data_IF_471962931455
#
_entry.id   IF_471962931455
#
_cell.length_a   1.000
_cell.length_b   1.000
_cell.length_c   1.000
_cell.angle_alpha   90.00
_cell.angle_beta   90.00
_cell.angle_gamma   90.00
#
_symmetry.space_group_name_H-M   'P 1'
#
loop_
_entity.id
_entity.type
_entity.pdbx_description
1 polymer ?
#
# COMPACT_ATOMS: atom_id res chain seq x y z
N UNK A 1 -23.58 3.49 58.70
CA UNK A 1 -23.65 4.47 58.09
C UNK A 1 -22.41 4.29 57.09
N UNK A 2 -23.36 3.78 55.96
CA UNK A 2 -22.41 3.21 54.64
C UNK A 2 -21.13 4.23 53.97
N UNK A 3 -20.08 4.31 53.69
CA UNK A 3 -19.61 5.26 53.87
C UNK A 3 -19.97 6.16 52.49
N UNK A 4 -20.08 7.61 52.35
CA UNK A 4 -20.01 8.21 50.59
C UNK A 4 -18.99 8.15 49.74
N UNK A 5 -17.95 7.18 50.29
CA UNK A 5 -16.92 6.72 49.25
C UNK A 5 -16.89 5.75 48.84
N UNK A 6 -17.77 5.14 49.60
CA UNK A 6 -17.91 3.39 48.60
C UNK A 6 -19.05 3.48 47.37
N UNK A 7 -19.82 4.49 47.58
CA UNK A 7 -21.05 4.47 46.87
C UNK A 7 -20.45 5.42 45.81
N UNK A 8 -19.56 6.63 45.64
CA UNK A 8 -18.64 7.49 44.69
C UNK A 8 -17.86 6.30 44.17
N UNK A 9 -17.29 5.21 44.56
CA UNK A 9 -16.71 4.53 43.63
C UNK A 9 -17.20 3.33 43.04
N UNK A 10 -18.21 2.84 43.75
CA UNK A 10 -19.64 1.75 42.85
C UNK A 10 -19.98 2.74 41.79
N UNK A 11 -20.40 4.12 41.30
CA UNK A 11 -20.92 4.56 40.56
C UNK A 11 -19.80 4.72 39.93
N UNK A 12 -18.41 5.20 40.15
CA UNK A 12 -17.41 5.46 38.85
C UNK A 12 -17.16 4.56 38.59
N UNK A 13 -17.23 3.54 38.85
CA UNK A 13 -17.23 2.05 38.70
C UNK A 13 -17.94 1.51 37.77
N UNK A 14 -19.09 1.50 38.07
CA UNK A 14 -20.30 1.55 36.84
C UNK A 14 -20.55 2.39 35.91
N UNK A 15 -20.11 3.72 36.25
CA UNK A 15 -19.92 4.14 34.65
C UNK A 15 -18.47 3.90 33.82
N UNK A 16 -17.77 3.84 34.47
CA UNK A 16 -16.14 2.79 33.95
C UNK A 16 -16.43 1.69 33.10
N UNK A 17 -17.39 0.78 33.63
CA UNK A 17 -17.86 -0.61 32.62
C UNK A 17 -19.14 0.19 31.67
N UNK A 18 -19.70 0.77 31.73
CA UNK A 18 -20.79 1.86 30.75
C UNK A 18 -19.92 2.13 29.62
N UNK A 19 -18.60 2.79 29.46
CA UNK A 19 -18.36 2.96 28.69
C UNK A 19 -17.28 2.43 27.23
N UNK A 20 -17.35 1.07 28.02
CA UNK A 20 -16.46 0.24 26.98
C UNK A 20 -18.18 -0.03 26.41
N UNK A 21 -18.49 0.02 25.08
CA UNK A 21 -19.57 -0.94 23.84
C UNK A 21 -18.18 -1.66 23.73
N UNK A 22 -18.79 -2.90 24.09
CA UNK A 22 -17.46 -3.86 23.40
C UNK A 22 -17.64 -3.97 21.22
N UNK A 23 -16.42 -3.48 20.71
CA UNK A 23 -16.63 -3.75 19.30
C UNK A 23 -17.18 -4.76 18.31
N UNK A 24 -17.74 -5.66 19.42
CA UNK A 24 -18.74 -6.77 18.44
C UNK A 24 -20.01 -6.08 18.25
N UNK A 25 -20.57 -4.57 18.49
CA UNK A 25 -21.40 -4.54 17.74
C UNK A 25 -20.84 -3.66 16.35
N UNK A 26 -20.10 -3.22 16.14
CA UNK A 26 -19.39 -3.03 14.58
C UNK A 26 -18.78 -4.61 13.77
N UNK A 27 -18.89 -5.45 14.51
CA UNK A 27 -18.17 -6.93 13.68
C UNK A 27 -18.59 -7.00 12.14
N UNK A 28 -20.08 -6.43 11.92
CA UNK A 28 -20.32 -6.58 10.45
C UNK A 28 -19.86 -5.62 9.90
N UNK A 29 -19.13 -4.60 10.09
CA UNK A 29 -18.57 -3.52 9.18
C UNK A 29 -16.88 -3.95 9.19
N UNK A 30 -16.78 -5.05 9.85
CA UNK A 30 -15.32 -5.84 9.80
C UNK A 30 -15.45 -6.55 8.51
N UNK A 31 -16.30 -7.65 9.23
CA UNK A 31 -16.49 -8.17 7.47
C UNK A 31 -16.87 -7.76 6.51
N UNK A 32 -17.74 -7.08 6.24
CA UNK A 32 -17.81 -5.80 5.12
C UNK A 32 -16.39 -5.08 4.36
N UNK A 33 -15.42 -4.93 5.58
CA UNK A 33 -14.27 -4.07 4.93
C UNK A 33 -13.38 -5.31 4.63
N UNK A 34 -13.53 -6.67 5.26
CA UNK A 34 -12.90 -7.64 4.65
C UNK A 34 -13.26 -7.79 2.76
N UNK A 35 -14.62 -8.16 2.65
CA UNK A 35 -15.18 -8.40 1.11
C UNK A 35 -14.36 -7.34 0.77
N UNK A 36 -14.54 -5.82 0.76
CA UNK A 36 -14.15 -4.58 0.09
C UNK A 36 -12.65 -5.18 0.09
N UNK A 37 -11.76 -4.80 1.00
CA UNK A 37 -10.44 -5.21 0.76
C UNK A 37 -10.23 -6.13 -0.33
N UNK A 38 -10.79 -7.21 -0.10
CA UNK A 38 -10.46 -8.16 -1.50
C UNK A 38 -11.04 -7.98 -2.86
N UNK A 39 -11.83 -6.96 -3.19
CA UNK A 39 -12.49 -6.45 -4.44
C UNK A 39 -11.31 -5.58 -4.51
N UNK A 40 -10.85 -4.59 -3.17
CA UNK A 40 -9.24 -3.66 -3.70
C UNK A 40 -8.68 -4.58 -4.36
N UNK A 41 -8.23 -5.55 -3.72
CA UNK A 41 -6.91 -5.70 -4.01
C UNK A 41 -6.63 -6.34 -5.62
N UNK A 42 -8.37 -7.34 -5.72
CA UNK A 42 -8.31 -7.40 -7.35
C UNK A 42 -8.12 -6.06 -8.16
N UNK A 43 -9.17 -5.13 -7.53
CA UNK A 43 -8.90 -3.72 -8.71
C UNK A 43 -7.25 -3.40 -8.76
N UNK A 44 -6.71 -3.25 -7.85
CA UNK A 44 -4.97 -3.30 -7.94
C UNK A 44 -4.64 -4.38 -8.60
N UNK A 45 -4.70 -5.44 -8.57
CA UNK A 45 -4.25 -6.31 -9.74
C UNK A 45 -4.50 -6.23 -10.76
N UNK A 46 -5.63 -5.86 -11.40
CA UNK A 46 -6.51 -5.42 -12.31
C UNK A 46 -5.55 -4.70 -13.54
N UNK A 47 -5.12 -3.44 -12.68
CA UNK A 47 -4.66 -1.80 -13.21
C UNK A 47 -3.04 -2.03 -13.13
N UNK A 48 -2.58 -3.01 -12.57
CA UNK A 48 -1.22 -3.00 -12.36
C UNK A 48 -0.25 -3.98 -13.05
N UNK A 49 -0.71 -5.43 -13.07
CA UNK A 49 0.11 -6.20 -14.19
C UNK A 49 0.71 -5.61 -15.36
N UNK A 50 0.14 -4.55 -16.11
CA UNK A 50 0.31 -4.42 -17.08
C UNK A 50 1.41 -3.49 -16.88
N UNK A 51 2.07 -2.82 -16.29
CA UNK A 51 3.16 -2.06 -15.20
C UNK A 51 4.17 -3.05 -15.30
N UNK A 52 3.90 -4.33 -14.70
CA UNK A 52 4.94 -5.28 -14.46
C UNK A 52 5.46 -6.49 -15.58
N UNK A 53 4.33 -6.42 -16.21
CA UNK A 53 4.21 -7.56 -17.32
C UNK A 53 4.32 -6.92 -19.19
N UNK A 54 4.07 -5.62 -19.07
CA UNK A 54 3.71 -5.23 -20.29
C UNK A 54 4.65 -5.41 -21.19
N UNK A 55 6.31 -5.45 -20.82
CA UNK A 55 7.10 -4.92 -21.88
C UNK A 55 7.35 -6.53 -21.93
N UNK A 56 7.31 -7.70 -21.21
CA UNK A 56 7.16 -8.93 -21.48
C UNK A 56 6.95 -9.62 -21.95
N UNK A 57 5.84 -9.03 -22.27
CA UNK A 57 4.41 -9.53 -23.07
C UNK A 57 4.52 -8.72 -24.34
N UNK A 58 4.52 -7.58 -24.27
CA UNK A 58 4.91 -6.74 -25.99
C UNK A 58 5.75 -7.20 -26.15
N UNK A 59 7.17 -8.00 -25.89
CA UNK A 59 8.37 -8.23 -26.65
C UNK A 59 7.86 -9.83 -27.28
N UNK A 60 7.20 -10.30 -26.85
CA UNK A 60 6.14 -11.84 -26.96
C UNK A 60 7.81 -12.88 -26.43
N UNK A 61 8.39 -12.14 -25.80
CA UNK A 61 9.42 -13.38 -24.58
C UNK A 61 7.84 -14.18 -23.55
N UNK A 62 6.96 -13.70 -22.95
CA UNK A 62 6.02 -14.09 -22.20
C UNK A 62 4.72 -14.24 -23.02
N UNK A 63 3.83 -15.22 -23.07
CA UNK A 63 2.52 -15.34 -23.17
C UNK A 63 1.33 -14.03 -21.88
N UNK A 64 0.18 -13.99 -22.40
CA UNK A 64 -0.86 -12.83 -21.57
C UNK A 64 -0.61 -14.21 -20.66
N UNK A 65 -1.13 -15.18 -20.99
CA UNK A 65 -1.53 -16.48 -19.58
C UNK A 65 -0.31 -16.57 -18.84
N UNK A 66 0.70 -16.75 -19.33
CA UNK A 66 2.31 -17.13 -18.01
C UNK A 66 2.33 -15.98 -17.21
N UNK A 67 2.27 -14.64 -18.10
CA UNK A 67 2.26 -13.56 -17.37
C UNK A 67 1.32 -13.21 -16.45
N UNK A 68 0.13 -13.44 -16.56
CA UNK A 68 -0.69 -14.08 -15.49
C UNK A 68 -0.78 -15.17 -14.06
N UNK A 69 -0.36 -15.62 -14.60
CA UNK A 69 0.50 -16.56 -13.56
C UNK A 69 1.53 -16.02 -12.47
N UNK A 70 2.59 -16.34 -13.75
CA UNK A 70 3.88 -15.01 -12.69
C UNK A 70 3.52 -13.87 -11.80
N UNK A 71 2.75 -12.92 -12.08
CA UNK A 71 1.88 -12.07 -11.49
C UNK A 71 1.14 -12.68 -10.33
N UNK A 72 0.51 -13.56 -10.22
CA UNK A 72 0.24 -13.75 -8.48
C UNK A 72 0.69 -14.17 -8.08
N UNK A 73 1.42 -15.20 -8.45
CA UNK A 73 3.01 -15.65 -7.15
C UNK A 73 4.27 -14.22 -7.32
N UNK A 74 4.28 -13.59 -7.95
CA UNK A 74 5.24 -12.66 -7.51
C UNK A 74 4.67 -11.32 -6.64
N UNK A 75 3.48 -10.76 -7.07
CA UNK A 75 3.01 -9.66 -6.36
C UNK A 75 2.30 -10.03 -5.22
N UNK A 76 1.72 -11.32 -4.72
CA UNK A 76 1.75 -11.95 -3.70
C UNK A 76 2.64 -12.06 -2.65
N UNK A 77 3.54 -12.32 -3.31
CA UNK A 77 5.14 -12.38 -2.38
C UNK A 77 5.27 -11.45 -1.98
N UNK A 78 5.35 -10.58 -3.49
CA UNK A 78 6.13 -8.89 -2.87
C UNK A 78 5.40 -8.67 -1.92
N UNK A 79 3.62 -8.28 -2.19
CA UNK A 79 2.68 -7.88 -0.71
C UNK A 79 2.99 -8.32 0.86
N UNK A 80 3.05 -10.12 0.62
CA UNK A 80 3.63 -10.36 1.69
C UNK A 80 4.83 -10.25 2.81
N UNK A 81 6.00 -10.08 1.70
CA UNK A 81 7.28 -9.58 2.35
C UNK A 81 7.83 -8.11 2.14
N UNK A 82 7.17 -6.96 1.59
CA UNK A 82 7.34 -5.80 1.54
C UNK A 82 6.32 -4.74 1.74
N UNK A 83 4.73 -5.35 1.57
CA UNK A 83 3.56 -4.44 1.81
C UNK A 83 3.61 -4.07 3.03
N UNK A 84 4.17 -4.39 4.20
CA UNK A 84 3.75 -3.71 5.56
C UNK A 84 4.21 -1.99 5.64
N UNK A 85 4.93 -1.45 5.04
CA UNK A 85 5.38 -0.41 5.32
C UNK A 85 4.99 0.70 4.45
N UNK A 86 4.29 0.74 3.36
CA UNK A 86 3.53 1.28 2.90
C UNK A 86 2.25 1.29 3.71
N UNK A 87 1.14 0.07 3.94
CA UNK A 87 0.41 -0.15 4.84
C UNK A 87 0.12 1.13 5.93
N UNK A 88 1.31 1.26 6.64
CA UNK A 88 1.39 1.74 7.35
C UNK A 88 1.60 2.93 7.28
N UNK A 89 2.26 3.67 6.09
CA UNK A 89 1.76 4.85 6.13
C UNK A 89 0.81 5.45 5.63
N UNK A 90 0.02 4.81 5.21
CA UNK A 90 -1.31 4.43 4.87
C UNK A 90 -2.33 4.80 5.94
N UNK A 91 -2.50 3.84 6.66
CA UNK A 91 -2.84 3.82 8.14
C UNK A 91 -2.40 4.89 9.06
N UNK A 92 -0.96 5.39 9.34
CA UNK A 92 -0.82 6.14 10.42
C UNK A 92 -0.18 7.49 9.51
N UNK A 93 0.04 7.38 8.68
CA UNK A 93 0.72 9.14 7.71
C UNK A 93 0.05 9.85 7.20
N UNK A 94 -1.18 9.71 7.21
CA UNK A 94 -2.03 10.59 5.74
C UNK A 94 -3.14 10.97 6.94
N UNK A 95 -3.62 10.34 8.62
CA UNK A 95 -4.52 11.05 9.37
C UNK A 95 -3.93 10.75 10.68
N UNK A 96 -4.62 11.80 11.53
CA UNK A 96 -4.17 11.92 13.19
C UNK A 96 -5.13 10.32 13.85
N UNK A 97 -4.74 9.68 13.91
CA UNK A 97 -5.43 8.68 14.40
C UNK A 97 -5.80 9.21 16.00
N UNK A 98 -5.41 10.20 16.50
CA UNK A 98 -4.96 10.58 18.22
C UNK A 98 -6.88 10.81 18.11
N UNK A 99 -6.68 11.72 17.31
CA UNK A 99 -8.50 12.58 16.75
C UNK A 99 -9.73 11.56 16.71
N UNK A 100 -8.85 10.39 16.55
CA UNK A 100 -10.50 8.93 16.96
C UNK A 100 -10.69 8.12 18.01
N UNK A 101 -9.69 8.57 18.97
CA UNK A 101 -9.44 8.09 20.06
C UNK A 101 -11.30 8.23 21.42
N UNK A 102 -11.50 7.11 21.64
CA UNK A 102 -12.97 6.94 21.77
C UNK A 102 -14.69 7.21 20.39
N UNK A 103 -14.09 6.95 19.48
CA UNK A 103 -14.68 6.99 18.49
C UNK A 103 -13.92 5.83 17.08
N UNK A 104 -13.52 5.04 17.34
CA UNK A 104 -12.79 4.19 16.36
C UNK A 104 -13.62 3.29 15.43
N UNK A 105 -14.90 3.21 15.92
CA UNK A 105 -16.29 2.99 14.61
C UNK A 105 -16.40 4.15 13.60
N UNK A 106 -16.05 5.08 13.83
CA UNK A 106 -15.85 6.25 12.78
C UNK A 106 -14.74 5.74 12.00
N UNK A 107 -13.58 5.72 12.59
CA UNK A 107 -12.69 5.29 12.21
C UNK A 107 -12.18 4.24 10.86
N UNK A 108 -12.93 3.17 11.78
CA UNK A 108 -13.31 1.85 10.94
C UNK A 108 -14.27 2.17 9.72
N UNK A 109 -14.92 2.67 9.90
CA UNK A 109 -16.38 3.42 8.79
C UNK A 109 -15.21 3.59 7.80
N UNK A 110 -14.76 5.30 8.09
CA UNK A 110 -14.14 5.85 6.94
C UNK A 110 -12.74 5.19 6.10
N UNK A 111 -12.11 4.04 7.04
CA UNK A 111 -11.54 3.41 6.21
C UNK A 111 -12.24 2.09 5.14
N UNK A 112 -13.32 1.51 5.69
CA UNK A 112 -14.31 0.54 4.87
C UNK A 112 -14.51 1.79 3.68
N UNK A 113 -15.42 3.04 3.82
CA UNK A 113 -15.42 3.75 2.56
C UNK A 113 -14.12 4.11 1.80
N UNK A 114 -12.93 4.43 2.73
CA UNK A 114 -12.04 4.74 1.13
C UNK A 114 -11.56 3.26 0.57
N UNK A 115 -11.33 2.43 1.25
CA UNK A 115 -11.61 1.19 0.48
C UNK A 115 -12.36 1.07 -0.47
N UNK A 116 -13.73 0.85 -0.21
CA UNK A 116 -14.64 1.26 -1.29
C UNK A 116 -14.85 2.10 -2.69
N UNK A 117 -14.52 3.30 -2.18
CA UNK A 117 -14.50 4.40 -3.06
C UNK A 117 -12.69 4.04 -4.38
N UNK A 118 -11.80 3.86 -3.09
CA UNK A 118 -10.60 3.47 -4.50
C UNK A 118 -11.41 2.16 -5.26
N UNK A 119 -11.72 1.07 -4.48
CA UNK A 119 -11.71 0.31 -5.98
C UNK A 119 -12.84 0.36 -6.78
N UNK A 120 -14.03 0.76 -6.60
CA UNK A 120 -14.88 1.74 -7.68
C UNK A 120 -14.26 2.51 -8.65
N UNK A 121 -13.23 3.30 -8.07
CA UNK A 121 -12.73 4.31 -9.56
C UNK A 121 -11.38 3.32 -9.86
N UNK A 122 -11.18 2.51 -9.17
CA UNK A 122 -10.27 1.46 -9.69
C UNK A 122 -10.15 0.30 -10.76
N UNK A 123 -11.18 0.09 -10.37
CA UNK A 123 -12.06 -0.67 -11.34
C UNK A 123 -12.69 -0.45 -12.48
N UNK A 124 -13.24 1.03 -12.55
CA UNK A 124 -13.68 1.47 -13.70
C UNK A 124 -12.90 2.16 -14.18
N UNK A 125 -11.62 2.78 -13.90
CA UNK A 125 -10.53 3.05 -14.83
C UNK A 125 -10.24 1.54 -15.43
N UNK A 126 -10.10 0.28 -14.74
CA UNK A 126 -9.45 -0.60 -15.65
C UNK A 126 -10.52 -1.20 -16.78
N UNK A 127 -11.80 -0.55 -16.35
CA UNK A 127 -12.88 -0.94 -17.22
C UNK A 127 -12.69 -0.24 -18.62
N UNK A 128 -12.22 1.36 -18.36
CA UNK A 128 -12.13 2.14 -19.27
C UNK A 128 -10.53 1.96 -20.66
N UNK A 129 -9.54 1.12 -19.63
CA UNK A 129 -8.49 0.65 -20.01
C UNK A 129 -7.45 2.14 -19.93
N UNK A 130 -7.75 3.08 -18.51
CA UNK A 130 -7.00 3.76 -18.16
C UNK A 130 -5.66 3.90 -16.92
N UNK A 131 -4.67 3.61 -17.80
CA UNK A 131 -3.32 3.47 -16.66
C UNK A 131 -3.66 4.59 -15.70
N UNK A 132 -3.93 4.03 -14.79
CA UNK A 132 -3.99 4.74 -13.10
C UNK A 132 -3.12 4.62 -11.89
N UNK A 133 -2.96 5.40 -10.89
CA UNK A 133 -2.28 5.12 -9.75
C UNK A 133 -3.04 4.83 -8.61
N UNK A 134 -3.08 3.66 -8.33
CA UNK A 134 -4.19 3.02 -7.03
C UNK A 134 -3.62 3.95 -5.21
N UNK A 135 -1.95 4.07 -5.81
CA UNK A 135 -2.03 4.64 -4.23
C UNK A 135 -2.59 6.01 -4.68
N UNK A 136 -2.81 6.87 -5.43
CA UNK A 136 -3.65 8.17 -5.39
C UNK A 136 -4.84 7.96 -5.20
N UNK A 137 -5.88 7.30 -5.52
CA UNK A 137 -6.77 6.75 -4.98
C UNK A 137 -7.00 6.89 -3.74
N UNK A 138 -6.37 5.64 -2.93
CA UNK A 138 -6.92 5.63 -1.53
C UNK A 138 -5.74 6.46 -0.77
N UNK A 139 -5.25 7.22 -1.15
CA UNK A 139 -4.71 8.64 -0.49
C UNK A 139 -5.88 9.49 -0.65
N UNK A 140 -6.06 10.21 -1.47
CA UNK A 140 -7.03 10.74 -1.87
C UNK A 140 -8.17 10.25 -1.05
N UNK A 141 -9.10 8.96 -1.14
CA UNK A 141 -10.07 8.83 -0.66
C UNK A 141 -9.64 8.44 1.01
N UNK A 142 -8.55 8.25 1.59
CA UNK A 142 -8.28 8.98 2.78
C UNK A 142 -8.77 9.97 3.34
N UNK A 143 -8.13 11.45 2.70
CA UNK A 143 -8.04 12.66 2.73
C UNK A 143 -9.76 12.89 2.94
N UNK A 144 -10.31 12.70 1.75
CA UNK A 144 -11.83 12.56 1.63
C UNK A 144 -12.85 12.52 2.99
N UNK A 145 -12.38 10.71 3.46
CA UNK A 145 -13.43 10.72 4.73
C UNK A 145 -12.76 11.65 5.38
N UNK A 146 -11.66 11.74 5.81
CA UNK A 146 -11.14 12.42 7.26
C UNK A 146 -11.87 14.14 7.51
N UNK A 147 -11.12 14.25 6.31
CA UNK A 147 -12.16 15.74 5.59
C UNK A 147 -13.66 15.56 6.42
N UNK A 148 -14.20 14.72 5.47
CA UNK A 148 -15.76 14.80 6.22
C UNK A 148 -15.91 14.35 7.76
N UNK A 149 -15.33 13.52 8.30
CA UNK A 149 -15.22 13.18 9.69
C UNK A 149 -14.72 14.09 10.45
N UNK A 150 -13.81 14.99 10.41
CA UNK A 150 -12.76 15.42 11.43
C UNK A 150 -12.17 17.03 10.85
N UNK A 151 -12.57 17.16 9.65
CA UNK A 151 -12.58 18.63 8.64
C UNK A 151 -10.55 18.47 8.64
N UNK A 152 -10.45 19.52 8.33
CA UNK A 152 -8.84 19.70 7.99
C UNK A 152 -7.87 19.70 9.16
N UNK A 153 -8.24 19.19 10.35
CA UNK A 153 -7.62 19.01 11.61
C UNK A 153 -7.25 17.52 11.66
N UNK A 154 -8.28 16.60 10.96
CA UNK A 154 -8.17 15.03 11.27
C UNK A 154 -6.92 14.92 9.91
N UNK A 155 -6.23 15.63 9.30
CA UNK A 155 -5.06 15.45 7.98
C UNK A 155 -3.87 15.90 8.35
N UNK A 156 -3.01 14.73 8.32
CA UNK A 156 -1.21 15.69 8.10
C UNK A 156 -0.76 16.08 7.21
N UNK A 157 -1.11 17.49 6.99
CA UNK A 157 -1.35 17.92 5.83
C UNK A 157 0.58 17.62 5.53
N UNK A 158 1.50 18.21 6.57
CA UNK A 158 3.11 18.02 6.74
C UNK A 158 3.47 16.62 6.03
N UNK A 159 2.75 15.33 6.28
CA UNK A 159 3.16 13.62 6.18
C UNK A 159 2.32 13.87 4.53
N UNK A 160 1.24 14.27 4.02
CA UNK A 160 1.39 14.54 2.59
C UNK A 160 1.73 15.64 1.49
N UNK A 161 2.47 16.35 2.20
CA UNK A 161 3.38 17.34 1.54
C UNK A 161 4.27 16.28 0.98
N UNK A 162 5.02 15.70 1.75
CA UNK A 162 6.02 14.95 1.68
C UNK A 162 5.75 12.89 0.85
N UNK A 163 4.15 12.59 1.05
CA UNK A 163 4.07 11.60 0.14
C UNK A 163 3.95 12.51 -1.47
N UNK A 164 3.56 13.39 -1.86
CA UNK A 164 3.22 14.46 -3.19
C UNK A 164 4.70 14.73 -3.39
N UNK A 165 5.63 15.15 -2.68
CA UNK A 165 7.20 15.46 -2.89
C UNK A 165 7.78 13.84 -3.81
N UNK A 166 7.47 12.76 -2.93
CA UNK A 166 7.59 11.63 -3.68
C UNK A 166 7.05 11.03 -4.94
N UNK A 167 5.91 11.67 -5.15
CA UNK A 167 5.04 11.65 -6.60
C UNK A 167 5.79 11.70 -7.64
N UNK A 168 6.43 13.08 -7.31
CA UNK A 168 7.65 13.66 -8.11
C UNK A 168 9.02 13.04 -8.07
N UNK A 169 9.12 12.89 -7.09
CA UNK A 169 10.91 12.54 -7.00
C UNK A 169 10.68 11.00 -7.70
N UNK A 170 10.06 9.82 -7.04
CA UNK A 170 10.09 8.73 -7.70
C UNK A 170 10.30 8.48 -9.26
N UNK A 171 9.02 8.96 -10.16
CA UNK A 171 9.52 8.94 -11.36
C UNK A 171 10.88 9.54 -12.35
N UNK A 172 11.00 10.90 -11.76
CA UNK A 172 12.39 11.61 -12.12
C UNK A 172 13.72 10.52 -11.45
N UNK A 173 13.83 9.70 -10.35
CA UNK A 173 15.03 9.46 -10.05
C UNK A 173 14.60 7.54 -10.80
N UNK A 174 13.48 7.10 -11.39
CA UNK A 174 13.43 5.83 -11.66
C UNK A 174 14.01 6.04 -13.32
N UNK A 175 13.83 7.70 -14.41
CA UNK A 175 13.92 7.94 -15.57
C UNK A 175 15.42 8.37 -15.55
N UNK A 176 15.76 8.65 -14.38
CA UNK A 176 17.72 8.67 -14.58
C UNK A 176 18.11 7.57 -14.53
N UNK A 177 18.02 6.17 -13.36
CA UNK A 177 18.54 5.26 -13.64
C UNK A 177 18.35 4.39 -13.90
N UNK A 178 17.29 4.40 -15.09
CA UNK A 178 16.63 3.79 -15.95
C UNK A 178 17.67 3.72 -17.82
N UNK A 179 17.85 5.63 -17.85
CA UNK A 179 18.67 6.41 -18.33
C UNK A 179 20.49 5.31 -18.48
N UNK A 180 20.59 5.50 -17.36
CA UNK A 180 21.70 5.00 -16.71
C UNK A 180 22.08 3.50 -17.39
N UNK A 181 21.23 3.01 -16.81
CA UNK A 181 21.12 0.80 -17.23
C UNK A 181 20.94 0.94 -18.81
N UNK A 182 20.45 1.77 -19.03
CA UNK A 182 20.40 1.69 -21.00
C UNK A 182 21.48 2.07 -21.64
N UNK A 183 22.43 3.14 -20.82
CA UNK A 183 23.70 3.81 -21.38
C UNK A 183 24.73 2.66 -21.12
N UNK A 184 24.88 2.19 -20.47
CA UNK A 184 25.87 0.95 -19.91
C UNK A 184 25.44 -0.24 -20.70
N UNK A 185 24.09 -0.92 -20.84
CA UNK A 185 23.46 -1.76 -22.15
C UNK A 185 24.32 -1.34 -23.47
N UNK A 186 23.53 0.01 -23.98
CA UNK A 186 24.14 0.30 -25.09
C UNK A 186 25.64 0.20 -25.48
N UNK A 187 26.25 0.51 -24.64
CA UNK A 187 27.65 0.89 -24.67
C UNK A 187 28.70 -0.66 -24.89
N UNK A 188 28.25 -1.48 -23.57
CA UNK A 188 28.97 -2.48 -23.51
C UNK A 188 28.36 -3.81 -23.81
N UNK A 189 26.97 -3.74 -24.48
CA UNK A 189 25.85 -5.42 -25.27
C UNK A 189 25.94 -4.56 -26.16
N UNK A 190 25.12 -3.32 -26.71
CA UNK A 190 24.12 -3.63 -28.16
C UNK A 190 25.51 -2.47 -28.99
N UNK A 191 26.66 -2.02 -28.62
CA UNK A 191 27.99 -1.17 -29.82
C UNK A 191 28.64 -2.59 -29.84
N UNK A 192 28.49 -3.28 -29.99
CA UNK A 192 29.79 -4.43 -29.78
C UNK A 192 29.86 -5.27 -31.39
N UNK A 193 30.72 -5.95 -32.41
CA UNK A 193 30.16 -6.65 -32.90
C UNK A 193 29.46 -7.67 -32.72
N UNK A 194 29.61 -8.81 -32.30
CA UNK A 194 28.40 -9.69 -31.79
C UNK A 194 27.76 -9.20 -30.64
N UNK A 195 25.99 -8.93 -30.52
CA UNK A 195 26.18 -8.36 -29.38
C UNK A 195 25.43 -9.50 -28.47
N UNK A 196 24.85 -10.44 -28.97
CA UNK A 196 24.05 -11.08 -28.48
C UNK A 196 24.88 -12.42 -27.63
N UNK A 197 26.18 -12.77 -27.59
CA UNK A 197 27.28 -13.51 -26.19
C UNK A 197 27.32 -12.78 -25.70
N UNK A 198 27.94 -11.38 -25.55
CA UNK A 198 27.88 -10.32 -24.85
C UNK A 198 26.63 -9.81 -23.95
N UNK A 199 25.63 -10.38 -24.27
CA UNK A 199 24.58 -10.18 -23.79
C UNK A 199 24.19 -11.16 -22.31
N UNK A 200 24.34 -11.91 -22.83
CA UNK A 200 24.29 -13.70 -22.40
C UNK A 200 25.26 -13.67 -21.43
N UNK A 201 26.61 -13.13 -21.27
CA UNK A 201 27.12 -13.02 -20.27
C UNK A 201 26.97 -11.88 -19.65
N UNK A 202 26.23 -11.14 -19.52
CA UNK A 202 25.92 -9.76 -18.72
C UNK A 202 24.59 -9.99 -17.54
N UNK A 203 23.63 -11.36 -18.28
CA UNK A 203 22.16 -11.96 -17.76
C UNK A 203 22.35 -11.94 -16.35
N UNK A 204 23.71 -12.97 -15.71
CA UNK A 204 23.72 -13.21 -14.08
C UNK A 204 24.06 -11.62 -13.33
N UNK A 205 24.97 -11.04 -13.96
CA UNK A 205 25.10 -9.62 -13.43
C UNK A 205 23.89 -8.67 -13.09
N UNK A 206 23.04 -9.00 -14.25
CA UNK A 206 21.80 -8.68 -14.03
C UNK A 206 20.85 -9.04 -12.63
N UNK A 207 20.87 -10.22 -13.05
CA UNK A 207 20.43 -11.42 -12.28
C UNK A 207 20.40 -10.99 -10.93
N UNK A 208 22.04 -11.03 -10.39
CA UNK A 208 22.37 -10.88 -9.43
C UNK A 208 21.90 -9.78 -8.59
N UNK A 209 22.59 -8.49 -9.34
CA UNK A 209 22.10 -6.94 -8.68
C UNK A 209 20.40 -7.13 -8.27
N UNK A 210 19.60 -7.59 -9.32
CA UNK A 210 18.34 -7.21 -8.93
C UNK A 210 17.78 -8.66 -7.53
N UNK A 211 18.32 -9.86 -7.58
CA UNK A 211 18.23 -10.66 -6.50
C UNK A 211 18.94 -9.88 -5.12
N UNK A 212 20.01 -9.05 -5.14
CA UNK A 212 20.75 -8.41 -4.26
C UNK A 212 19.98 -7.49 -3.51
N UNK A 213 19.20 -6.79 -4.77
CA UNK A 213 18.45 -5.65 -4.39
C UNK A 213 17.06 -5.86 -3.42
N UNK A 214 16.41 -6.88 -4.20
CA UNK A 214 15.29 -7.87 -3.23
C UNK A 214 15.64 -8.35 -2.28
N UNK A 215 16.78 -9.40 -1.67
CA UNK A 215 17.46 -9.19 -0.74
C UNK A 215 17.33 -8.40 0.68
N UNK A 216 18.16 -7.73 0.05
CA UNK A 216 18.31 -6.34 0.99
C UNK A 216 17.16 -5.88 1.26
N UNK A 217 16.10 -5.46 0.36
CA UNK A 217 14.90 -4.55 0.72
C UNK A 217 14.30 -5.96 1.53
N UNK A 218 13.72 -7.04 1.36
CA UNK A 218 13.63 -7.54 2.49
C UNK A 218 13.83 -7.93 3.35
N UNK A 219 15.12 -7.90 3.73
CA UNK A 219 16.05 -8.17 5.08
C UNK A 219 15.99 -6.94 5.82
N UNK A 220 15.85 -5.44 5.58
CA UNK A 220 15.81 -4.39 5.82
C UNK A 220 14.83 -3.65 6.30
N UNK A 221 13.78 -3.62 5.31
CA UNK A 221 12.12 -2.82 5.46
C UNK A 221 11.76 -4.15 5.27
N UNK A 222 11.33 -5.37 5.04
CA UNK A 222 10.78 -6.34 5.32
C UNK A 222 9.48 -7.05 6.69
N UNK A 223 9.16 -6.99 6.97
CA UNK A 223 8.42 -7.66 8.02
C UNK A 223 8.51 -7.22 9.00
N UNK A 224 7.54 -6.45 9.78
CA UNK A 224 7.80 -5.96 11.47
C UNK A 224 8.43 -7.19 12.32
N UNK A 225 9.51 -6.69 13.28
CA UNK A 225 10.04 -7.64 14.27
C UNK A 225 8.88 -7.64 15.40
N UNK A 226 8.92 -8.67 15.64
CA UNK A 226 7.97 -9.22 16.60
C UNK A 226 8.26 -8.26 18.27
N UNK A 227 8.95 -7.59 18.44
CA UNK A 227 9.76 -6.80 19.19
C UNK A 227 9.70 -5.23 19.31
N UNK A 228 9.02 -4.79 18.35
CA UNK A 228 9.02 -3.48 17.83
C UNK A 228 7.94 -2.86 18.30
N UNK A 229 7.61 -2.16 19.72
CA UNK A 229 6.60 -1.95 20.88
C UNK A 229 6.48 -0.36 20.03
N UNK A 230 5.59 0.12 18.95
CA UNK A 230 4.58 0.86 18.77
C UNK A 230 3.80 0.94 18.80
N UNK A 231 2.90 0.46 20.01
CA UNK A 231 1.33 1.30 20.45
C UNK A 231 1.32 2.45 20.45
#
# INVERSE_FOLDING_TARGET
>A
MVSTTATAIILASTMAIATQTPLTEYMWLLIIGFIIAFVLAFSVGANDVANSFGTAVGSGVVTLRQACILATVFETLGSVLLGAKVSDTIRNGIIDNSMYNGSEHVLMAGYTSAMFGSAVWQLAASFLKLPISGTHCIVGATIGFSLVARGQQGVMWYKILSIVASWFLSPLLSGIMSAIVFYFVRMFILRKKDPVPNGLRALPVFYAMTMGINLFSIMFTGAPRPNSSRC
#
